data_IF_544721770937
#
_entry.id   IF_544721770937
#
_cell.length_a   1.000
_cell.length_b   1.000
_cell.length_c   1.000
_cell.angle_alpha   90.00
_cell.angle_beta   90.00
_cell.angle_gamma   90.00
#
_symmetry.space_group_name_H-M   'P 1'
#
loop_
_entity.id
_entity.type
_entity.pdbx_description
1 polymer ?
#
# COMPACT_ATOMS: atom_id res chain seq x y z
N UNK A 1 21.35 1.73 -37.53
CA UNK A 1 20.25 1.66 -37.83
C UNK A 1 19.97 0.05 -37.90
N UNK A 2 18.93 -0.24 -36.49
CA UNK A 2 18.84 -1.24 -36.25
C UNK A 2 17.54 -1.97 -36.83
N UNK A 3 17.13 -1.22 -37.97
CA UNK A 3 16.06 -1.81 -39.00
C UNK A 3 14.77 -2.56 -38.52
N UNK A 4 14.32 -1.75 -37.27
CA UNK A 4 13.37 -2.31 -36.12
C UNK A 4 12.07 -0.97 -36.54
N UNK A 5 10.99 -1.20 -36.43
CA UNK A 5 10.19 -0.10 -36.16
C UNK A 5 9.07 -0.41 -35.19
N UNK A 6 9.49 0.73 -34.28
CA UNK A 6 9.08 1.02 -32.89
C UNK A 6 7.81 1.30 -33.06
N UNK A 7 6.97 2.14 -33.86
CA UNK A 7 6.20 2.76 -34.27
C UNK A 7 5.06 2.20 -35.16
N UNK A 8 3.50 2.26 -35.17
CA UNK A 8 2.92 1.88 -35.98
C UNK A 8 1.88 3.04 -36.16
N UNK A 9 0.94 3.19 -37.72
CA UNK A 9 0.05 4.32 -37.69
C UNK A 9 -1.11 3.15 -37.36
N UNK A 10 -2.47 3.30 -36.94
CA UNK A 10 -3.73 3.00 -36.80
C UNK A 10 -4.45 4.10 -36.97
N UNK A 11 -6.24 3.65 -37.33
CA UNK A 11 -7.12 4.42 -37.46
C UNK A 11 -7.13 5.33 -36.22
N UNK A 12 -6.87 5.11 -35.05
CA UNK A 12 -6.83 5.49 -33.58
C UNK A 12 -5.13 6.23 -33.50
N UNK A 13 -4.42 6.64 -34.59
CA UNK A 13 -3.26 7.35 -34.28
C UNK A 13 -2.09 6.58 -34.29
N UNK A 14 -1.32 6.89 -33.92
CA UNK A 14 0.65 6.55 -33.69
C UNK A 14 0.19 5.69 -31.97
N UNK A 15 1.00 4.18 -32.53
CA UNK A 15 0.73 3.40 -31.21
C UNK A 15 2.14 3.05 -31.28
N UNK A 16 2.67 2.15 -30.36
CA UNK A 16 3.98 1.57 -30.42
C UNK A 16 3.94 -0.34 -30.70
N UNK A 17 4.85 -0.33 -31.61
CA UNK A 17 4.93 -1.89 -31.86
C UNK A 17 5.14 -2.71 -30.66
N UNK A 18 4.99 -3.87 -30.58
CA UNK A 18 5.59 -5.19 -29.29
C UNK A 18 7.34 -4.38 -28.82
N UNK A 19 7.96 -4.43 -30.47
CA UNK A 19 9.31 -3.92 -30.43
C UNK A 19 9.52 -2.78 -29.49
N UNK A 20 8.51 -1.78 -29.92
CA UNK A 20 8.42 -0.80 -29.71
C UNK A 20 7.78 -0.55 -28.26
N UNK A 21 7.14 -1.02 -27.15
CA UNK A 21 6.90 -0.88 -25.87
C UNK A 21 8.40 -1.97 -25.69
N UNK A 22 9.00 -3.12 -25.91
CA UNK A 22 10.58 -3.36 -25.16
C UNK A 22 10.94 -2.46 -25.49
N UNK A 23 11.52 -1.50 -26.27
CA UNK A 23 12.62 -0.39 -26.20
C UNK A 23 12.13 0.65 -25.16
N UNK A 24 10.56 1.21 -24.95
CA UNK A 24 10.41 2.40 -24.32
C UNK A 24 10.67 1.45 -22.99
N UNK A 25 10.37 0.38 -22.71
CA UNK A 25 10.25 -0.09 -21.15
C UNK A 25 12.39 -0.42 -20.84
N UNK A 26 13.14 -0.62 -21.77
CA UNK A 26 14.16 -0.39 -21.48
C UNK A 26 14.98 0.99 -21.33
N UNK A 27 14.27 2.05 -22.45
CA UNK A 27 14.84 3.29 -22.32
C UNK A 27 14.14 3.89 -20.84
N UNK A 28 12.82 3.77 -20.40
CA UNK A 28 12.67 4.40 -18.94
C UNK A 28 13.69 3.84 -17.71
N UNK A 29 14.09 2.22 -17.94
CA UNK A 29 15.02 1.80 -17.11
C UNK A 29 16.22 2.65 -17.40
N UNK A 30 16.87 2.65 -18.56
CA UNK A 30 18.17 3.69 -18.79
C UNK A 30 18.11 4.39 -18.51
N UNK A 31 16.52 5.50 -18.62
CA UNK A 31 16.61 6.95 -17.96
C UNK A 31 16.79 6.68 -16.09
N UNK A 32 16.02 5.83 -15.42
CA UNK A 32 15.95 5.79 -14.02
C UNK A 32 17.88 5.54 -13.71
N UNK A 33 18.68 4.55 -14.45
CA UNK A 33 19.60 3.87 -14.00
C UNK A 33 20.71 5.17 -14.37
N UNK A 34 20.43 6.23 -14.87
CA UNK A 34 21.15 7.85 -14.92
C UNK A 34 20.65 8.73 -13.92
N UNK A 35 19.47 8.49 -13.82
CA UNK A 35 18.88 9.47 -12.83
C UNK A 35 19.86 8.77 -11.25
N UNK A 36 19.75 7.10 -11.05
CA UNK A 36 20.36 7.01 -10.03
C UNK A 36 21.97 7.40 -9.90
N UNK A 37 22.45 6.84 -11.10
CA UNK A 37 23.82 7.64 -11.28
C UNK A 37 24.21 8.80 -10.95
N UNK A 38 23.57 9.95 -11.30
CA UNK A 38 23.49 11.19 -10.96
C UNK A 38 23.69 11.44 -9.54
N UNK A 39 22.30 10.38 -9.24
CA UNK A 39 22.18 10.47 -7.39
C UNK A 39 23.62 10.23 -6.53
N UNK A 40 23.94 9.27 -7.23
CA UNK A 40 25.34 8.30 -6.55
C UNK A 40 26.57 9.51 -6.43
N UNK A 41 26.68 10.01 -7.27
CA UNK A 41 27.81 11.41 -7.50
C UNK A 41 27.63 12.50 -6.61
N UNK A 42 26.09 13.08 -6.93
CA UNK A 42 25.77 14.53 -5.56
C UNK A 42 26.09 14.04 -4.50
N UNK A 43 25.43 12.68 -4.05
CA UNK A 43 25.19 11.98 -2.73
C UNK A 43 25.99 11.77 -2.17
N UNK A 44 27.59 12.16 -2.47
CA UNK A 44 28.88 11.59 -1.40
C UNK A 44 29.47 12.90 -0.33
N UNK A 45 28.79 13.93 -0.56
CA UNK A 45 28.63 15.14 0.10
C UNK A 45 27.68 15.25 1.93
N UNK A 46 27.01 14.24 2.02
CA UNK A 46 26.76 13.90 3.18
C UNK A 46 25.67 14.77 3.34
N UNK A 47 24.70 15.76 3.41
CA UNK A 47 24.23 16.58 2.92
C UNK A 47 22.54 15.80 2.68
N UNK A 48 21.42 16.13 3.53
CA UNK A 48 20.36 15.34 3.42
C UNK A 48 19.82 16.03 1.99
N UNK A 49 20.11 16.25 0.75
CA UNK A 49 19.49 16.38 -0.18
C UNK A 49 18.87 16.43 -1.40
N UNK A 50 18.02 16.60 -2.27
CA UNK A 50 17.51 15.70 -3.74
C UNK A 50 16.57 15.13 -2.91
N UNK A 51 16.49 14.19 -4.70
CA UNK A 51 14.94 13.40 -4.05
C UNK A 51 15.21 11.92 -3.51
N UNK A 52 14.02 11.64 -2.68
CA UNK A 52 13.63 10.53 -2.63
C UNK A 52 12.43 10.10 -2.73
N UNK A 53 12.79 8.73 -3.72
CA UNK A 53 11.08 7.97 -3.78
C UNK A 53 10.86 6.60 -3.17
N UNK A 54 9.39 6.97 -2.50
CA UNK A 54 8.91 6.40 -1.83
C UNK A 54 7.61 5.68 -2.17
N UNK A 55 7.36 4.04 -2.35
CA UNK A 55 6.28 3.71 -2.52
C UNK A 55 5.65 2.81 -1.55
N UNK A 56 4.06 3.10 -1.92
CA UNK A 56 3.32 2.11 -1.28
C UNK A 56 2.06 2.23 -2.02
N UNK A 57 1.12 1.01 -0.96
CA UNK A 57 -0.47 1.08 -1.20
C UNK A 57 -1.05 2.22 -0.98
N UNK A 58 -2.13 2.34 -1.49
CA UNK A 58 -2.96 3.55 -1.95
C UNK A 58 -3.34 3.94 -0.53
N UNK A 59 -3.85 3.06 0.59
CA UNK A 59 -4.25 3.20 1.54
C UNK A 59 -3.36 3.11 2.81
N UNK A 60 -2.04 2.69 1.89
CA UNK A 60 -1.45 3.27 3.19
C UNK A 60 -0.39 4.51 3.31
N UNK A 61 -0.45 4.68 1.63
CA UNK A 61 0.37 6.60 1.83
C UNK A 61 -1.04 7.44 2.39
N UNK A 62 -2.31 7.09 2.15
CA UNK A 62 -3.52 8.13 2.63
C UNK A 62 -3.26 8.10 4.22
N UNK A 63 -3.45 7.19 4.45
CA UNK A 63 -4.06 6.80 6.49
C UNK A 63 -2.73 7.11 7.12
N UNK A 64 -1.58 6.55 6.29
CA UNK A 64 -0.33 6.10 7.36
C UNK A 64 0.71 7.20 7.06
N UNK A 65 1.08 7.27 5.80
CA UNK A 65 2.19 8.04 5.24
C UNK A 65 1.88 9.97 5.35
N UNK A 66 0.72 9.77 4.54
CA UNK A 66 0.28 11.51 4.43
C UNK A 66 0.59 12.19 5.16
N UNK A 67 0.38 12.03 6.70
CA UNK A 67 0.42 12.61 8.11
C UNK A 67 2.20 13.10 8.28
N UNK A 68 2.43 11.80 8.07
CA UNK A 68 4.33 11.54 8.90
C UNK A 68 5.36 12.52 6.96
N UNK A 69 4.89 12.43 5.98
CA UNK A 69 5.60 12.70 5.00
C UNK A 69 5.45 14.79 4.77
N UNK A 70 4.11 15.09 5.15
CA UNK A 70 3.55 15.86 5.82
C UNK A 70 4.91 16.91 7.02
N UNK A 71 4.90 16.17 7.96
CA UNK A 71 5.77 16.59 8.83
C UNK A 71 7.40 16.78 8.43
N UNK A 72 7.74 15.00 7.70
CA UNK A 72 9.40 15.38 7.02
C UNK A 72 9.63 16.44 5.90
N UNK A 73 8.70 17.19 5.15
CA UNK A 73 9.05 18.48 4.33
C UNK A 73 9.19 19.51 4.79
N UNK A 74 8.85 19.52 6.42
CA UNK A 74 8.64 20.71 7.10
C UNK A 74 10.13 21.01 7.91
N UNK A 75 10.89 19.61 8.58
CA UNK A 75 11.83 19.08 9.05
C UNK A 75 13.16 19.31 7.73
N UNK A 76 12.94 18.91 6.61
CA UNK A 76 13.87 18.31 5.93
C UNK A 76 13.63 19.73 4.49
N UNK A 77 13.39 20.50 4.21
CA UNK A 77 12.87 21.09 3.30
C UNK A 77 13.39 20.86 1.89
N UNK A 78 15.01 20.98 2.26
CA UNK A 78 16.16 20.45 0.62
C UNK A 78 15.79 19.21 -0.18
N UNK A 79 14.89 18.07 0.89
CA UNK A 79 14.54 16.88 0.48
C UNK A 79 13.32 16.65 -0.51
N UNK A 80 13.46 16.57 -1.82
CA UNK A 80 12.11 15.97 -3.06
C UNK A 80 11.77 14.96 -2.69
N UNK A 81 10.33 14.72 -2.56
CA UNK A 81 9.34 13.69 -2.09
C UNK A 81 9.28 13.13 -3.50
N UNK A 82 9.12 12.40 -3.94
CA UNK A 82 8.36 11.28 -5.11
C UNK A 82 7.48 10.36 -4.55
N UNK A 83 6.21 10.46 -4.61
CA UNK A 83 5.70 9.26 -3.84
C UNK A 83 4.55 8.26 -5.06
N UNK A 84 5.24 6.93 -5.27
CA UNK A 84 4.56 5.82 -6.19
C UNK A 84 3.68 5.21 -5.31
N UNK A 85 2.37 4.72 -6.01
CA UNK A 85 1.37 4.28 -5.09
C UNK A 85 0.86 3.45 -6.05
N UNK A 86 0.76 1.76 -6.03
CA UNK A 86 0.29 0.54 -6.27
C UNK A 86 -0.28 0.03 -5.54
N UNK A 87 -1.66 -0.25 -5.52
CA UNK A 87 -2.04 -1.83 -5.23
C UNK A 87 -1.51 -3.52 -5.55
N UNK A 88 -1.06 -3.06 -6.79
CA UNK A 88 -0.23 -4.27 -7.50
C UNK A 88 1.02 -4.46 -6.34
N UNK A 89 1.22 -5.64 -5.47
CA UNK A 89 2.59 -5.69 -5.20
C UNK A 89 3.40 -6.23 -6.27
N UNK A 90 3.57 -6.77 -7.39
CA UNK A 90 4.25 -7.01 -8.80
C UNK A 90 4.73 -5.81 -9.21
N UNK A 91 4.20 -4.69 -9.33
CA UNK A 91 4.44 -3.36 -10.16
C UNK A 91 5.36 -2.46 -9.26
N UNK A 92 5.27 -2.61 -7.63
CA UNK A 92 5.91 -1.82 -7.08
C UNK A 92 7.49 -2.62 -6.94
N UNK A 93 8.29 -2.26 -8.23
CA UNK A 93 9.65 -2.87 -8.10
C UNK A 93 10.29 -2.10 -7.44
N UNK A 94 11.35 -2.97 -6.54
CA UNK A 94 12.20 -2.51 -5.46
C UNK A 94 13.16 -1.12 -6.93
N UNK A 95 13.54 -1.37 -7.59
CA UNK A 95 14.36 -0.53 -8.41
C UNK A 95 13.84 0.42 -9.18
N UNK A 96 12.58 0.77 -8.91
CA UNK A 96 11.88 2.16 -9.14
C UNK A 96 11.98 3.29 -7.96
N UNK A 97 11.81 2.78 -6.31
CA UNK A 97 11.74 3.61 -5.24
C UNK A 97 13.12 3.36 -4.63
N UNK A 98 13.33 4.31 -3.65
CA UNK A 98 14.61 4.02 -2.37
C UNK A 98 14.13 3.91 -1.50
N UNK A 99 12.61 4.27 -0.97
CA UNK A 99 12.01 3.14 -0.25
C UNK A 99 11.01 2.53 -0.41
N UNK A 100 10.28 1.21 0.46
CA UNK A 100 8.78 0.95 -0.44
C UNK A 100 8.71 0.39 1.24
N UNK A 101 7.47 0.73 1.78
CA UNK A 101 6.34 -0.03 2.75
C UNK A 101 5.69 -0.90 2.22
N UNK A 102 5.39 -1.83 3.19
CA UNK A 102 4.58 -2.98 2.49
C UNK A 102 3.97 -4.10 3.50
N UNK A 103 2.91 -4.69 3.31
CA UNK A 103 2.24 -5.45 4.38
C UNK A 103 2.91 -7.36 3.60
N UNK A 104 3.83 -7.76 4.46
CA UNK A 104 3.93 -9.42 4.03
C UNK A 104 4.92 -9.75 5.41
N UNK A 105 4.34 -10.87 5.53
CA UNK A 105 5.06 -11.82 6.24
C UNK A 105 5.84 -12.51 6.03
N UNK A 106 6.80 -12.69 4.77
CA UNK A 106 7.55 -13.74 4.48
C UNK A 106 8.40 -12.41 3.47
N UNK A 107 9.42 -11.65 3.94
CA UNK A 107 10.07 -10.63 3.10
C UNK A 107 10.99 -11.92 2.29
N UNK A 108 11.32 -11.29 1.08
CA UNK A 108 12.52 -11.92 0.31
C UNK A 108 13.59 -11.87 1.25
N UNK A 109 14.40 -12.66 1.18
CA UNK A 109 16.19 -12.75 1.66
C UNK A 109 16.75 -11.76 1.17
N UNK A 110 16.84 -10.82 -0.29
CA UNK A 110 17.18 -10.04 -0.37
C UNK A 110 17.28 -8.82 -0.69
N UNK A 111 15.92 -8.74 0.51
CA UNK A 111 15.44 -7.01 0.63
C UNK A 111 15.58 -6.72 1.88
N UNK A 112 16.57 -5.92 1.69
CA UNK A 112 16.63 -5.17 3.41
C UNK A 112 16.29 -4.10 3.80
N UNK A 113 15.89 -4.06 4.82
CA UNK A 113 14.44 -3.60 5.52
C UNK A 113 14.13 -3.68 7.23
N UNK A 114 13.58 -2.80 7.70
CA UNK A 114 13.07 -3.39 8.90
C UNK A 114 11.27 -3.99 8.85
N UNK A 115 11.24 -4.39 10.34
CA UNK A 115 9.73 -4.78 10.52
C UNK A 115 9.46 -3.76 11.58
N UNK A 116 8.30 -2.86 10.82
CA UNK A 116 8.32 -1.79 11.78
C UNK A 116 6.81 -2.00 12.73
N UNK A 117 5.70 -2.93 12.23
CA UNK A 117 4.42 -3.10 13.09
C UNK A 117 3.89 -4.41 12.64
N UNK A 118 2.86 -4.54 13.32
CA UNK A 118 1.88 -5.89 12.73
C UNK A 118 0.82 -5.21 12.47
N UNK A 119 -0.21 -5.32 11.54
CA UNK A 119 -1.09 -4.65 11.22
C UNK A 119 -2.29 -5.89 11.47
N UNK A 120 -3.18 -5.65 12.18
CA UNK A 120 -4.61 -6.51 12.00
C UNK A 120 -5.52 -5.69 11.57
N UNK A 121 -6.29 -6.63 11.05
CA UNK A 121 -7.38 -6.79 9.97
C UNK A 121 -8.78 -7.20 11.47
N UNK A 122 -10.20 -5.95 11.00
CA UNK A 122 -11.70 -6.52 11.81
C UNK A 122 -12.84 -6.60 10.78
N UNK A 123 -13.62 -6.64 11.26
CA UNK A 123 -15.05 -6.22 10.13
C UNK A 123 -15.52 -5.10 10.74
N UNK A 124 -16.19 -4.40 9.20
CA UNK A 124 -16.00 -2.46 9.62
C UNK A 124 -17.57 -3.30 8.62
N UNK A 125 -18.26 -1.38 9.30
CA UNK A 125 -19.38 -1.24 8.39
C UNK A 125 -20.24 -0.14 8.73
N UNK A 126 -20.39 0.81 8.03
CA UNK A 126 -21.40 2.03 8.31
C UNK A 126 -22.56 1.82 9.44
N UNK A 127 -22.85 2.79 10.36
CA UNK A 127 -23.77 2.78 11.37
C UNK A 127 -24.89 2.63 10.50
N UNK A 128 -25.35 3.45 9.63
CA UNK A 128 -26.62 3.36 8.76
C UNK A 128 -26.66 2.20 8.53
N UNK A 129 -25.89 1.18 7.56
CA UNK A 129 -26.33 -0.84 7.54
C UNK A 129 -26.62 -1.45 8.69
N UNK A 130 -25.93 -1.14 9.85
CA UNK A 130 -25.69 -1.84 11.03
C UNK A 130 -27.13 -1.53 11.57
N UNK A 131 -27.78 -0.11 11.56
CA UNK A 131 -29.15 0.09 11.81
C UNK A 131 -30.38 -0.21 11.16
N UNK A 132 -30.36 -0.86 9.71
CA UNK A 132 -31.21 -1.28 9.04
C UNK A 132 -31.30 -2.79 9.07
N UNK A 133 -29.95 -3.15 9.51
CA UNK A 133 -29.62 -4.81 9.57
C UNK A 133 -29.09 -5.29 11.10
N UNK A 134 -30.59 -5.05 11.91
CA UNK A 134 -30.10 -5.16 13.42
C UNK A 134 -29.88 -6.68 14.10
N UNK A 135 -30.60 -8.00 12.88
CA UNK A 135 -30.35 -8.80 13.42
C UNK A 135 -29.50 -9.84 12.84
N UNK A 136 -28.59 -9.16 12.20
CA UNK A 136 -27.10 -9.56 11.61
C UNK A 136 -26.44 -10.46 12.75
N UNK A 137 -26.37 -11.32 12.44
CA UNK A 137 -25.22 -12.59 13.22
C UNK A 137 -24.04 -12.69 12.32
N UNK A 138 -22.96 -12.08 12.44
CA UNK A 138 -21.71 -11.67 11.41
C UNK A 138 -20.85 -13.50 11.81
N UNK A 139 -20.84 -14.05 12.64
CA UNK A 139 -20.03 -14.72 12.96
C UNK A 139 -21.09 -15.99 12.24
N UNK A 140 -22.12 -16.30 12.94
CA UNK A 140 -23.00 -17.95 12.88
C UNK A 140 -23.81 -17.61 10.96
N UNK A 141 -24.58 -16.40 10.89
CA UNK A 141 -24.85 -15.96 9.57
C UNK A 141 -24.46 -15.55 8.44
N UNK A 142 -23.02 -15.75 8.02
CA UNK A 142 -22.27 -14.39 7.54
C UNK A 142 -23.07 -14.50 5.98
N UNK A 143 -23.32 -15.22 5.40
CA UNK A 143 -24.43 -15.24 4.60
C UNK A 143 -25.59 -14.54 4.00
N UNK A 144 -26.10 -14.42 5.57
CA UNK A 144 -27.54 -13.29 5.71
C UNK A 144 -26.48 -11.74 5.30
N UNK A 145 -25.73 -11.88 5.50
CA UNK A 145 -25.04 -10.14 5.68
C UNK A 145 -24.40 -9.84 3.95
N UNK A 146 -24.50 -8.64 3.92
CA UNK A 146 -23.94 -7.85 2.66
C UNK A 146 -22.67 -7.60 2.64
N UNK A 147 -21.65 -8.31 1.53
CA UNK A 147 -20.50 -7.94 1.98
C UNK A 147 -19.65 -7.22 0.63
N UNK A 148 -18.60 -6.16 0.90
CA UNK A 148 -17.64 -6.13 -0.02
C UNK A 148 -16.48 -6.32 -0.08
N UNK A 149 -16.16 -7.47 -0.66
CA UNK A 149 -14.90 -8.64 -1.21
C UNK A 149 -14.18 -7.96 -2.34
N UNK A 150 -12.63 -8.02 -1.82
CA UNK A 150 -11.16 -8.16 -2.55
C UNK A 150 -11.65 -9.04 -4.02
N UNK A 151 -11.58 -8.24 -5.01
CA UNK A 151 -11.28 -9.58 -6.18
C UNK A 151 -9.87 -10.25 -6.37
N UNK A 152 -9.62 -11.13 -7.22
CA UNK A 152 -9.05 -11.81 -7.34
C UNK A 152 -7.60 -11.11 -6.95
N UNK A 153 -6.85 -10.04 -7.18
CA UNK A 153 -5.51 -9.30 -6.85
C UNK A 153 -5.28 -9.43 -5.59
N UNK A 154 -6.23 -9.71 -4.62
CA UNK A 154 -5.70 -9.53 -3.23
C UNK A 154 -5.47 -11.38 -2.36
N UNK A 155 -5.72 -12.31 -3.47
CA UNK A 155 -5.68 -13.83 -3.11
C UNK A 155 -4.38 -13.95 -2.64
N UNK A 156 -3.45 -13.55 -2.61
CA UNK A 156 -2.26 -13.34 -1.86
C UNK A 156 -2.00 -13.36 -0.34
N UNK A 157 -3.00 -11.96 -0.29
CA UNK A 157 -3.20 -11.63 0.87
C UNK A 157 -3.85 -12.49 2.15
N UNK A 158 -3.36 -12.23 3.43
CA UNK A 158 -4.15 -12.96 5.31
C UNK A 158 -5.40 -12.94 4.86
N UNK A 159 -6.50 -11.41 4.01
CA UNK A 159 -7.64 -11.30 4.82
C UNK A 159 -8.05 -11.98 3.08
N UNK A 160 -7.39 -12.29 1.85
CA UNK A 160 -8.12 -12.81 0.82
C UNK A 160 -8.43 -14.75 1.48
N UNK A 161 -7.00 -15.09 2.25
CA UNK A 161 -7.54 -16.47 2.64
C UNK A 161 -8.91 -16.30 3.34
N UNK A 162 -8.68 -15.79 4.43
CA UNK A 162 -9.81 -15.30 5.35
C UNK A 162 -11.32 -15.58 4.71
N UNK A 163 -11.23 -14.30 4.09
CA UNK A 163 -12.79 -14.28 2.93
C UNK A 163 -12.85 -16.00 2.23
N UNK A 164 -11.77 -16.27 1.40
CA UNK A 164 -12.19 -17.56 1.14
C UNK A 164 -12.55 -18.75 2.31
N UNK A 165 -12.45 -18.68 3.12
CA UNK A 165 -12.18 -19.61 4.46
C UNK A 165 -13.90 -19.51 4.78
N UNK A 166 -14.19 -18.44 5.06
CA UNK A 166 -15.19 -17.43 6.17
C UNK A 166 -16.60 -17.41 5.36
N UNK A 167 -16.47 -17.00 4.11
CA UNK A 167 -17.14 -16.13 3.18
C UNK A 167 -17.78 -16.70 1.63
N UNK A 168 -17.25 -18.20 2.02
CA UNK A 168 -17.86 -19.29 0.43
C UNK A 168 -18.79 -18.73 -0.21
N UNK A 169 -20.22 -18.59 0.66
CA UNK A 169 -21.96 -18.80 0.08
C UNK A 169 -22.18 -16.91 0.49
N UNK A 170 -21.89 -16.39 0.50
CA UNK A 170 -22.09 -14.81 1.00
C UNK A 170 -22.42 -14.04 -0.43
N UNK A 171 -23.45 -13.28 0.16
CA UNK A 171 -24.07 -12.25 -0.78
C UNK A 171 -23.31 -11.24 -1.19
N UNK A 172 -22.25 -11.56 -2.29
CA UNK A 172 -21.43 -10.01 -2.71
C UNK A 172 -21.88 -8.88 -3.42
N UNK A 173 -22.52 -8.07 -3.31
CA UNK A 173 -22.66 -6.90 -4.38
C UNK A 173 -21.07 -6.30 -5.13
N UNK A 174 -20.17 -6.31 -4.85
CA UNK A 174 -19.22 -5.56 -5.40
C UNK A 174 -17.65 -6.01 -4.61
N UNK A 175 -17.08 -6.25 -6.06
CA UNK A 175 -15.48 -6.34 -5.67
C UNK A 175 -14.64 -5.59 -6.05
N UNK A 176 -13.66 -5.23 -5.58
CA UNK A 176 -12.79 -4.42 -5.83
C UNK A 176 -11.63 -4.42 -5.28
N UNK A 177 -10.58 -4.18 -5.84
CA UNK A 177 -9.04 -4.54 -6.03
C UNK A 177 -8.13 -3.44 -5.34
N UNK A 178 -8.86 -1.84 -4.62
CA UNK A 178 -8.64 -1.41 -3.31
C UNK A 178 -8.86 -1.65 -2.00
N UNK A 179 -8.24 -1.64 -1.25
CA UNK A 179 -8.86 -1.41 0.44
C UNK A 179 -9.25 0.21 0.79
N UNK A 180 -9.16 1.04 0.15
CA UNK A 180 -9.84 2.69 0.31
C UNK A 180 -10.64 2.40 -0.50
N UNK A 181 -11.09 1.79 -1.83
CA UNK A 181 -12.64 2.06 -2.44
C UNK A 181 -13.15 1.07 -1.52
N UNK A 182 -12.89 -0.07 -1.02
CA UNK A 182 -13.38 -0.95 0.09
C UNK A 182 -13.86 -0.38 1.32
N UNK A 183 -13.32 0.37 1.57
CA UNK A 183 -13.44 1.45 2.69
C UNK A 183 -14.57 2.44 2.89
N UNK A 184 -14.70 3.04 1.51
CA UNK A 184 -15.15 4.44 0.75
C UNK A 184 -16.80 3.59 1.02
N UNK A 185 -17.15 2.54 -0.11
CA UNK A 185 -17.75 1.85 0.04
C UNK A 185 -18.75 0.79 0.98
N UNK A 186 -17.90 0.56 2.12
CA UNK A 186 -18.05 0.45 3.43
C UNK A 186 -19.23 1.68 3.90
N UNK A 187 -18.66 2.71 4.41
CA UNK A 187 -18.66 4.26 4.57
C UNK A 187 -19.93 4.41 4.07
N UNK A 188 -20.14 4.25 2.54
CA UNK A 188 -21.57 4.51 1.94
C UNK A 188 -22.27 3.56 2.24
N UNK A 189 -22.28 2.44 3.53
CA UNK A 189 -23.03 1.75 3.68
C UNK A 189 -23.59 1.18 2.50
N UNK A 190 -23.06 0.19 1.73
CA UNK A 190 -23.23 -0.66 0.60
C UNK A 190 -23.06 -1.78 1.44
N UNK A 191 -22.37 -2.91 2.02
CA UNK A 191 -21.87 -3.32 2.94
C UNK A 191 -21.14 -3.39 4.16
N UNK A 192 -20.86 -4.99 4.49
CA UNK A 192 -19.54 -5.01 5.24
C UNK A 192 -18.01 -5.21 4.44
N UNK A 193 -17.38 -4.86 5.43
CA UNK A 193 -16.46 -5.36 4.87
C UNK A 193 -14.74 -5.64 5.76
N UNK A 194 -14.02 -6.42 5.42
CA UNK A 194 -12.88 -6.76 6.37
C UNK A 194 -12.10 -5.46 5.87
N UNK A 195 -11.41 -4.75 6.94
CA UNK A 195 -10.40 -3.96 6.31
C UNK A 195 -9.42 -4.16 7.30
N UNK A 196 -7.85 -3.42 7.55
CA UNK A 196 -6.98 -3.37 8.17
C UNK A 196 -7.34 -2.30 9.21
N UNK A 197 -7.26 -2.49 10.57
CA UNK A 197 -7.33 -1.52 11.22
C UNK A 197 -6.62 0.08 11.38
N UNK A 198 -6.29 0.40 10.46
CA UNK A 198 -5.24 1.71 10.56
C UNK A 198 -6.18 2.41 9.57
N UNK A 199 -7.18 1.63 8.50
CA UNK A 199 -8.23 2.53 8.11
C UNK A 199 -9.30 2.25 8.40
N UNK A 200 -9.85 1.48 9.13
CA UNK A 200 -10.93 1.33 9.71
C UNK A 200 -11.75 2.38 11.07
N UNK A 201 -10.50 1.99 11.63
CA UNK A 201 -10.77 2.91 13.50
C UNK A 201 -10.74 4.21 13.17
N UNK A 202 -9.73 5.30 12.26
CA UNK A 202 -9.97 6.64 12.11
C UNK A 202 -11.23 7.30 11.09
N UNK A 203 -11.91 6.24 10.67
CA UNK A 203 -13.26 6.33 9.85
C UNK A 203 -14.97 6.30 11.02
N UNK A 204 -14.77 7.80 10.89
CA UNK A 204 -16.24 8.20 12.14
C UNK A 204 -17.37 7.65 11.76
N UNK A 205 -17.76 7.25 10.26
CA UNK A 205 -18.58 7.02 9.77
C UNK A 205 -18.55 5.30 9.92
N UNK A 206 -17.71 4.62 10.07
CA UNK A 206 -17.67 3.20 10.26
C UNK A 206 -17.68 3.00 11.97
N UNK A 207 -17.94 1.40 12.29
CA UNK A 207 -18.11 0.95 13.38
C UNK A 207 -17.10 -0.63 13.10
N UNK A 208 -16.45 -0.70 13.78
CA UNK A 208 -15.43 -1.80 14.33
C UNK A 208 -16.86 -2.90 14.60
N UNK A 209 -17.07 -3.90 13.97
CA UNK A 209 -17.73 -5.08 14.31
C UNK A 209 -17.38 -6.66 14.59
N UNK A 210 -16.06 -6.79 14.49
CA UNK A 210 -15.23 -7.57 14.97
C UNK A 210 -14.21 -7.27 16.09
N UNK A 211 -13.66 -8.10 17.10
CA UNK A 211 -11.97 -8.31 16.97
C UNK A 211 -11.66 -8.23 16.12
N UNK A 212 -10.10 -8.36 16.23
CA UNK A 212 -8.84 -8.78 15.75
C UNK A 212 -9.46 -9.99 14.92
N UNK A 213 -9.23 -10.50 13.56
CA UNK A 213 -9.13 -11.08 13.18
C UNK A 213 -7.96 -12.39 13.59
N UNK A 214 -8.03 -13.64 14.10
CA UNK A 214 -7.17 -14.36 14.28
C UNK A 214 -6.39 -15.14 13.39
N UNK A 215 -5.35 -14.82 13.24
CA UNK A 215 -4.05 -15.45 12.39
C UNK A 215 -4.04 -14.56 11.11
N UNK A 216 -4.72 -13.07 11.11
CA UNK A 216 -4.99 -12.40 10.11
C UNK A 216 -4.08 -11.06 10.10
N UNK A 217 -3.31 -11.14 11.10
CA UNK A 217 -2.15 -9.81 11.18
C UNK A 217 -1.26 -10.18 10.69
N UNK A 218 -0.65 -9.13 9.77
CA UNK A 218 0.24 -8.91 8.50
C UNK A 218 1.29 -7.81 9.23
N UNK A 219 2.55 -8.37 8.67
CA UNK A 219 3.55 -7.83 9.51
C UNK A 219 3.96 -6.00 8.18
N UNK A 220 4.10 -5.22 8.90
CA UNK A 220 4.58 -4.02 7.96
C UNK A 220 6.05 -4.27 7.59
N UNK A 221 6.71 -3.85 7.01
CA UNK A 221 7.98 -3.73 6.37
C UNK A 221 8.20 -2.11 5.51
N UNK A 222 9.36 -1.34 5.96
CA UNK A 222 10.00 -0.69 5.29
C UNK A 222 11.13 -1.09 4.74
N UNK A 223 11.54 -1.71 3.13
CA UNK A 223 12.21 -1.77 2.53
C UNK A 223 13.15 -0.40 1.99
N UNK A 224 14.40 -0.69 1.96
CA UNK A 224 15.08 0.26 1.39
C UNK A 224 16.34 -0.27 0.25
N UNK A 225 16.00 0.42 -1.12
CA UNK A 225 16.93 0.06 -1.98
C UNK A 225 18.56 -0.47 -2.11
N UNK A 226 18.95 -1.05 -2.15
CA UNK A 226 20.50 -1.55 -1.76
C UNK A 226 21.15 -0.51 -2.79
N UNK A 227 20.97 -0.20 -3.59
CA UNK A 227 21.81 1.08 -4.27
C UNK A 227 21.97 2.12 -3.71
N UNK A 228 20.62 2.85 -2.81
CA UNK A 228 20.70 3.91 -2.26
C UNK A 228 20.73 4.19 -1.56
N UNK A 229 20.45 2.62 -0.39
CA UNK A 229 20.70 2.62 0.93
C UNK A 229 21.59 3.86 1.56
N UNK A 230 23.15 3.97 1.02
CA UNK A 230 24.02 4.75 1.64
C UNK A 230 23.69 6.22 1.50
N UNK A 231 23.13 6.80 0.47
CA UNK A 231 22.60 8.26 0.38
C UNK A 231 22.14 8.51 2.03
N UNK A 232 22.94 9.59 2.56
CA UNK A 232 22.25 10.50 3.65
C UNK A 232 20.90 10.50 3.83
N UNK A 233 20.43 11.69 2.42
CA UNK A 233 18.92 11.14 2.13
C UNK A 233 18.17 10.45 2.17
N UNK A 234 18.43 9.39 2.16
CA UNK A 234 17.92 7.87 1.92
C UNK A 234 17.69 7.59 3.55
N UNK A 235 18.18 7.61 4.07
CA UNK A 235 19.05 7.31 5.69
C UNK A 235 17.88 7.58 6.47
N UNK A 236 18.09 9.35 6.16
CA UNK A 236 17.22 10.01 6.99
C UNK A 236 15.73 9.88 6.97
N UNK A 237 15.37 9.75 5.46
CA UNK A 237 13.98 9.40 5.62
C UNK A 237 13.50 7.98 6.03
N UNK A 238 14.46 7.22 5.81
CA UNK A 238 13.86 5.69 6.24
C UNK A 238 13.56 5.72 7.90
N UNK A 239 14.81 6.33 8.54
CA UNK A 239 14.95 6.68 10.15
C UNK A 239 13.64 7.40 10.47
N UNK A 240 13.39 8.26 10.11
CA UNK A 240 11.89 9.51 10.07
C UNK A 240 11.29 8.36 10.25
N UNK A 241 10.81 7.96 9.07
CA UNK A 241 9.24 6.81 8.57
C UNK A 241 9.09 6.03 10.07
N UNK A 242 10.67 4.86 9.71
CA UNK A 242 10.55 4.16 10.99
C UNK A 242 10.12 4.48 12.38
N UNK A 243 10.70 5.40 12.78
CA UNK A 243 10.40 6.11 14.46
C UNK A 243 9.20 6.62 14.06
N UNK A 244 8.17 6.93 13.30
CA UNK A 244 7.17 7.63 13.49
C UNK A 244 5.85 6.59 13.05
N UNK A 245 6.04 5.87 12.60
CA UNK A 245 5.14 4.45 12.27
C UNK A 245 5.41 3.52 13.35
N UNK A 246 6.20 3.34 14.13
CA UNK A 246 6.28 2.77 15.36
C UNK A 246 6.18 3.18 16.29
N UNK A 247 5.87 4.70 16.37
CA UNK A 247 5.35 5.35 17.52
C UNK A 247 3.58 5.19 17.31
N UNK A 248 3.37 5.31 16.07
CA UNK A 248 1.57 4.94 15.93
C UNK A 248 1.24 3.30 16.20
N UNK A 249 1.93 2.26 15.92
CA UNK A 249 1.60 1.08 16.67
C UNK A 249 1.64 1.12 18.18
N UNK A 250 2.45 1.81 19.08
CA UNK A 250 2.43 1.81 20.37
C UNK A 250 1.31 2.79 20.53
N UNK A 251 0.57 3.48 19.97
CA UNK A 251 -0.05 4.28 20.34
C UNK A 251 -1.80 3.56 20.23
N UNK A 252 -1.91 2.67 19.05
CA UNK A 252 -2.96 1.63 18.61
C UNK A 252 -3.12 0.60 19.80
N UNK A 253 -2.10 0.14 20.29
CA UNK A 253 -1.79 -1.00 21.44
C UNK A 253 -2.54 -0.66 22.35
N UNK A 254 -1.71 0.87 23.00
CA UNK A 254 -2.54 1.81 23.86
C UNK A 254 -4.01 2.12 24.15
N UNK A 255 -4.71 2.44 22.78
CA UNK A 255 -6.50 2.24 22.52
C UNK A 255 -7.11 1.26 22.69
N UNK A 256 -6.62 -0.06 22.23
CA UNK A 256 -7.02 -1.14 21.94
C UNK A 256 -7.42 -1.84 23.72
N UNK A 257 -6.34 -1.16 24.85
CA UNK A 257 -6.42 -1.43 25.82
C UNK A 257 -7.83 -0.99 27.26
N UNK A 258 -7.78 -0.11 26.42
CA UNK A 258 -9.22 0.89 27.43
C UNK A 258 -10.57 0.71 26.61
#
# INVERSE_FOLDING_TARGET
SLGVQFFERNRDGLQLTPVGEMAFREAERLATDMENLERKLVGQDGAPVGKVRIAAEDAMMNELLSPILAELVREYPDIELEVLTDNDVANLSHREADLTLRPENKPQATLEGERIAAIDSAVYGAAKYCRRNRDMDIENQPEACTWILPDESFSHLATGRWYRKHLKNVNSVIRCNSLQAMAALARAGAGLAVLPCYLGEPAKELRRLSDPLDGESVDLWLHVNQDTQQMARVRIVMEFLAERLQALESAVEFSATL
#
